data_IF_933343705856
#
_entry.id   IF_933343705856
#
_cell.length_a   1.000
_cell.length_b   1.000
_cell.length_c   1.000
_cell.angle_alpha   90.00
_cell.angle_beta   90.00
_cell.angle_gamma   90.00
#
_symmetry.space_group_name_H-M   'P 1'
#
loop_
_entity.id
_entity.type
_entity.pdbx_description
1 polymer ?
#
# COMPACT_ATOMS: atom_id res chain seq x y z
N UNK A 1 37.83 -7.07 -8.26
CA UNK A 1 37.44 -7.93 -7.75
C UNK A 1 38.02 -8.42 -6.47
N UNK A 2 37.15 -8.94 -5.03
CA UNK A 2 37.75 -9.13 -4.06
C UNK A 2 38.20 -10.06 -3.69
N UNK A 3 39.78 -10.59 -3.75
CA UNK A 3 40.04 -11.36 -3.44
C UNK A 3 40.62 -12.51 -2.07
N UNK A 4 40.65 -13.59 -1.69
CA UNK A 4 40.64 -13.89 -0.40
C UNK A 4 41.90 -12.89 0.50
N UNK A 5 42.79 -12.74 0.11
CA UNK A 5 44.22 -12.37 0.13
C UNK A 5 43.51 -10.78 0.88
N UNK A 6 43.17 -9.98 0.06
CA UNK A 6 42.67 -8.73 0.33
C UNK A 6 41.25 -7.97 1.19
N UNK A 7 40.68 -9.43 1.67
CA UNK A 7 39.91 -9.81 3.02
C UNK A 7 40.24 -9.24 4.16
N UNK A 8 39.67 -8.42 5.02
CA UNK A 8 39.87 -8.66 6.62
C UNK A 8 40.10 -9.85 7.33
N UNK A 9 40.12 -10.15 8.36
CA UNK A 9 39.64 -11.23 9.04
C UNK A 9 38.73 -11.77 9.34
N UNK A 10 37.25 -10.66 9.52
CA UNK A 10 36.41 -10.83 10.08
C UNK A 10 35.56 -11.69 8.49
N UNK A 11 35.91 -10.98 7.50
CA UNK A 11 35.83 -11.27 5.78
C UNK A 11 35.76 -12.69 5.43
N UNK A 12 37.05 -13.05 6.01
CA UNK A 12 38.01 -14.54 5.61
C UNK A 12 37.48 -15.52 6.75
N UNK A 13 36.93 -15.33 8.03
CA UNK A 13 35.80 -16.35 8.65
C UNK A 13 34.57 -16.67 8.05
N UNK A 14 34.17 -14.82 7.30
CA UNK A 14 32.80 -15.19 6.56
C UNK A 14 32.68 -15.74 5.08
N UNK A 15 34.26 -15.92 4.68
CA UNK A 15 34.16 -16.57 3.71
C UNK A 15 34.10 -17.91 3.87
N UNK A 16 35.51 -18.18 4.78
CA UNK A 16 35.61 -19.62 4.93
C UNK A 16 34.21 -20.23 5.45
N UNK A 17 33.42 -19.63 6.45
CA UNK A 17 32.47 -20.42 6.81
C UNK A 17 31.12 -20.66 5.74
N UNK A 18 31.57 -19.64 4.87
CA UNK A 18 30.33 -19.93 3.14
C UNK A 18 31.20 -21.22 2.85
N UNK A 19 32.65 -21.23 2.46
CA UNK A 19 33.03 -22.39 1.73
C UNK A 19 32.70 -23.59 2.66
N UNK A 20 33.06 -23.98 3.87
CA UNK A 20 32.82 -25.00 4.51
C UNK A 20 31.28 -25.40 5.13
N UNK A 21 30.17 -24.43 4.78
CA UNK A 21 29.12 -24.98 4.75
C UNK A 21 28.22 -25.93 3.77
N UNK A 22 27.11 -26.99 3.77
CA UNK A 22 26.79 -27.38 2.93
C UNK A 22 25.07 -27.11 3.31
N UNK A 23 24.40 -27.36 2.04
CA UNK A 23 23.35 -27.26 2.05
C UNK A 23 22.31 -26.11 2.21
N UNK A 24 22.61 -25.80 3.63
CA UNK A 24 21.78 -24.42 4.42
C UNK A 24 22.28 -23.74 4.94
N UNK A 25 22.86 -22.49 4.23
CA UNK A 25 23.69 -21.52 4.90
C UNK A 25 22.87 -20.06 5.22
N UNK A 26 22.43 -20.16 6.96
CA UNK A 26 22.24 -19.40 7.49
C UNK A 26 23.37 -18.30 8.47
N UNK A 27 22.48 -17.14 7.63
CA UNK A 27 22.95 -16.02 8.02
C UNK A 27 22.14 -14.66 8.12
N UNK A 28 20.97 -15.12 8.86
CA UNK A 28 19.68 -13.76 8.92
C UNK A 28 20.15 -13.34 10.23
N UNK A 29 20.04 -11.57 10.31
CA UNK A 29 20.27 -10.83 11.32
C UNK A 29 21.92 -11.21 11.58
N UNK A 30 22.93 -11.27 10.68
CA UNK A 30 24.25 -10.69 10.97
C UNK A 30 25.11 -9.47 10.71
N UNK A 31 24.15 -8.54 10.28
CA UNK A 31 24.96 -7.08 9.92
C UNK A 31 25.62 -6.83 8.89
N UNK A 32 25.32 -8.52 7.81
CA UNK A 32 27.16 -8.09 7.09
C UNK A 32 27.04 -6.95 5.90
N UNK A 33 25.80 -6.47 5.55
CA UNK A 33 25.76 -5.46 4.49
C UNK A 33 26.37 -5.87 3.40
N UNK A 34 26.67 -4.69 2.60
CA UNK A 34 26.95 -5.15 0.93
C UNK A 34 28.48 -5.69 0.93
N UNK A 35 29.47 -4.95 1.97
CA UNK A 35 30.80 -5.54 2.24
C UNK A 35 30.42 -7.03 2.28
N UNK A 36 29.71 -7.43 3.26
CA UNK A 36 29.76 -8.86 3.85
C UNK A 36 29.10 -10.15 2.54
N UNK A 37 27.83 -9.44 1.84
CA UNK A 37 27.15 -9.63 0.87
C UNK A 37 28.16 -10.44 -0.41
N UNK A 38 28.70 -9.28 -0.71
CA UNK A 38 30.36 -9.71 -2.03
C UNK A 38 31.19 -10.77 -1.23
N UNK A 39 31.02 -10.62 0.05
CA UNK A 39 32.43 -11.60 0.32
C UNK A 39 31.78 -13.38 -0.07
N UNK A 40 29.96 -13.37 0.52
CA UNK A 40 29.32 -14.82 0.59
C UNK A 40 28.96 -14.59 -0.85
N UNK A 41 29.32 -14.20 -1.74
CA UNK A 41 28.92 -13.95 -3.25
C UNK A 41 30.45 -14.67 -4.07
N UNK A 42 31.40 -14.10 -3.43
CA UNK A 42 32.44 -14.72 -3.86
C UNK A 42 33.33 -16.16 -3.42
N UNK A 43 32.50 -16.52 -2.12
CA UNK A 43 32.44 -17.85 -1.43
C UNK A 43 31.55 -19.09 -2.06
N UNK A 44 30.75 -18.38 -2.80
CA UNK A 44 28.99 -19.21 -3.15
C UNK A 44 29.92 -19.41 -4.88
N UNK A 45 30.83 -18.57 -5.44
CA UNK A 45 31.41 -19.15 -6.66
C UNK A 45 32.22 -20.32 -6.63
N UNK A 46 32.84 -20.64 -5.46
CA UNK A 46 33.73 -21.97 -5.50
C UNK A 46 32.40 -23.13 -4.91
N UNK A 47 31.36 -22.79 -4.13
CA UNK A 47 30.97 -23.46 -2.79
C UNK A 47 30.13 -24.73 -3.96
N UNK A 48 29.95 -25.22 -3.95
CA UNK A 48 29.20 -26.21 -5.07
C UNK A 48 28.26 -27.17 -4.02
N UNK A 49 27.59 -26.71 -2.62
CA UNK A 49 26.88 -27.92 -1.96
C UNK A 49 25.70 -26.96 -0.94
N UNK A 50 26.10 -25.48 -1.18
CA UNK A 50 25.06 -24.73 -0.87
C UNK A 50 23.97 -24.92 -1.90
N UNK A 51 22.27 -25.28 -0.98
CA UNK A 51 21.15 -25.34 -1.63
C UNK A 51 20.35 -24.31 -1.09
N UNK A 52 20.36 -23.64 -0.15
CA UNK A 52 19.46 -22.93 0.11
C UNK A 52 20.67 -21.77 1.42
N UNK A 53 20.37 -20.14 0.40
CA UNK A 53 21.09 -19.00 0.92
C UNK A 53 19.88 -18.35 2.01
N UNK A 54 20.17 -18.14 2.99
CA UNK A 54 19.39 -17.14 3.49
C UNK A 54 19.95 -16.15 4.49
N UNK A 55 19.61 -14.90 3.78
CA UNK A 55 20.28 -13.53 4.17
C UNK A 55 19.45 -12.56 4.76
N UNK A 56 18.19 -13.00 5.22
CA UNK A 56 16.95 -12.08 6.05
C UNK A 56 17.92 -11.12 6.64
N UNK A 57 17.10 -9.89 6.65
CA UNK A 57 17.74 -8.82 7.63
C UNK A 57 19.07 -8.39 7.84
N UNK A 58 20.31 -8.15 6.93
CA UNK A 58 21.89 -7.90 6.92
C UNK A 58 21.81 -6.53 6.41
N UNK A 59 21.23 -5.81 6.39
CA UNK A 59 21.25 -4.61 5.99
C UNK A 59 21.87 -4.35 4.19
N UNK A 60 21.81 -5.40 3.57
CA UNK A 60 22.02 -5.52 2.14
C UNK A 60 21.36 -4.57 1.52
N UNK A 61 22.12 -3.62 0.81
CA UNK A 61 21.63 -2.63 -0.25
C UNK A 61 21.94 -3.23 -2.04
N UNK A 62 21.75 -2.78 -2.66
CA UNK A 62 21.63 -3.06 -4.18
C UNK A 62 22.78 -3.16 -4.49
N UNK A 63 24.13 -2.94 -4.29
CA UNK A 63 25.16 -3.28 -4.33
C UNK A 63 25.39 -4.79 -3.75
N UNK A 64 25.16 -4.82 -2.33
CA UNK A 64 24.83 -6.46 -2.27
C UNK A 64 24.45 -7.18 -3.08
N UNK A 65 22.98 -6.91 -3.25
CA UNK A 65 22.33 -7.70 -4.38
C UNK A 65 22.63 -7.99 -5.50
N UNK A 66 23.47 -7.02 -6.63
CA UNK A 66 23.84 -7.58 -7.43
C UNK A 66 25.38 -7.98 -7.09
N UNK A 67 26.40 -8.34 -6.11
CA UNK A 67 27.18 -9.17 -6.03
C UNK A 67 26.73 -10.74 -6.11
N UNK A 68 24.97 -10.91 -5.04
CA UNK A 68 24.98 -12.31 -5.46
C UNK A 68 23.99 -12.44 -6.56
N UNK A 69 23.73 -11.52 -7.41
CA UNK A 69 23.01 -11.78 -8.72
C UNK A 69 24.07 -12.24 -9.38
N UNK A 70 25.04 -11.56 -9.58
CA UNK A 70 26.46 -11.74 -10.29
C UNK A 70 26.36 -13.24 -9.89
N UNK A 71 26.57 -13.62 -8.50
CA UNK A 71 26.77 -15.38 -8.63
C UNK A 71 25.82 -16.27 -9.16
N UNK A 72 24.86 -15.73 -8.70
CA UNK A 72 23.74 -16.99 -9.64
C UNK A 72 23.54 -16.70 -10.84
N UNK A 73 24.47 -15.90 -11.41
CA UNK A 73 24.54 -16.20 -12.75
C UNK A 73 25.75 -17.76 -13.04
N UNK A 74 26.29 -17.68 -12.36
CA UNK A 74 27.70 -18.83 -12.12
C UNK A 74 27.22 -19.99 -11.45
N UNK A 75 26.69 -19.92 -10.03
CA UNK A 75 26.47 -21.02 -9.29
C UNK A 75 25.16 -21.76 -10.05
N UNK A 76 25.25 -23.04 -9.78
CA UNK A 76 24.37 -24.09 -10.48
C UNK A 76 23.46 -25.06 -9.30
N UNK A 77 23.88 -24.91 -8.04
CA UNK A 77 24.06 -25.23 -6.89
C UNK A 77 22.19 -24.43 -5.71
N UNK A 78 22.34 -23.42 -6.08
CA UNK A 78 21.39 -22.61 -5.16
C UNK A 78 20.42 -22.65 -5.91
N UNK A 79 19.12 -23.04 -4.88
CA UNK A 79 17.80 -23.40 -5.36
C UNK A 79 17.00 -22.50 -4.44
N UNK A 80 17.46 -22.12 -3.12
CA UNK A 80 16.31 -21.19 -2.50
C UNK A 80 17.32 -19.94 -2.29
N UNK A 81 16.58 -18.93 -2.40
CA UNK A 81 17.03 -17.40 -1.64
C UNK A 81 16.69 -16.95 -1.40
N UNK A 82 16.56 -16.19 0.39
CA UNK A 82 16.07 -15.45 1.01
C UNK A 82 16.73 -13.83 1.16
N UNK A 83 16.19 -12.90 0.67
CA UNK A 83 16.60 -11.83 0.28
C UNK A 83 15.75 -11.13 1.42
N UNK A 84 14.82 -11.15 2.18
CA UNK A 84 13.80 -10.28 3.14
C UNK A 84 14.25 -9.57 3.92
N UNK A 85 13.65 -8.26 4.45
CA UNK A 85 13.95 -7.53 4.93
C UNK A 85 15.74 -7.07 4.76
N UNK A 86 16.01 -6.22 3.81
CA UNK A 86 17.11 -6.30 3.44
C UNK A 86 16.61 -4.57 2.28
N UNK A 87 17.44 -3.97 2.20
CA UNK A 87 17.28 -2.64 1.31
C UNK A 87 17.78 -2.30 -0.09
N UNK A 88 17.53 -3.77 -0.93
CA UNK A 88 17.83 -4.08 -2.19
C UNK A 88 17.74 -3.15 -3.18
N UNK A 89 16.50 -2.09 -3.06
CA UNK A 89 15.69 -1.64 -3.91
C UNK A 89 15.16 -2.16 -5.03
N UNK A 90 14.83 -1.57 -6.40
CA UNK A 90 14.59 -1.52 -7.62
C UNK A 90 15.99 -1.47 -8.28
N UNK A 91 16.89 -1.25 -7.97
CA UNK A 91 18.87 -1.42 -8.33
C UNK A 91 18.91 -2.70 -8.07
N UNK A 92 18.87 -3.60 -7.32
CA UNK A 92 18.94 -4.75 -6.48
C UNK A 92 18.32 -5.68 -7.37
N UNK A 93 16.72 -5.66 -7.23
CA UNK A 93 15.56 -6.43 -7.97
C UNK A 93 15.86 -6.27 -9.26
N UNK A 94 16.56 -5.28 -10.24
CA UNK A 94 16.84 -5.61 -11.70
C UNK A 94 18.07 -6.60 -11.68
N UNK A 95 19.11 -6.72 -10.50
CA UNK A 95 20.23 -6.99 -11.38
C UNK A 95 20.29 -8.55 -10.69
N UNK A 96 19.02 -8.84 -9.91
CA UNK A 96 18.27 -10.35 -9.88
C UNK A 96 17.59 -10.32 -10.44
N UNK A 97 16.97 -9.96 -11.26
CA UNK A 97 16.03 -10.09 -12.86
C UNK A 97 17.51 -10.87 -13.84
N UNK A 98 17.57 -10.23 -13.73
CA UNK A 98 19.09 -10.02 -14.87
C UNK A 98 19.57 -11.53 -14.70
N UNK A 99 19.97 -12.01 -13.89
CA UNK A 99 20.68 -13.11 -13.45
C UNK A 99 19.43 -14.33 -13.47
N UNK A 100 18.32 -13.88 -12.98
CA UNK A 100 17.26 -15.48 -13.46
C UNK A 100 17.16 -15.61 -14.97
N UNK A 101 17.42 -14.56 -16.13
CA UNK A 101 16.77 -14.78 -16.94
C UNK A 101 18.02 -16.14 -17.55
N UNK A 102 19.30 -16.24 -17.04
CA UNK A 102 20.62 -17.01 -17.22
C UNK A 102 20.50 -18.35 -16.24
N UNK A 103 19.45 -18.00 -14.57
CA UNK A 103 20.03 -19.36 -13.78
C UNK A 103 19.01 -19.90 -13.95
N UNK A 104 18.94 -21.52 -14.19
CA UNK A 104 18.47 -22.33 -14.09
C UNK A 104 18.12 -23.27 -13.02
N UNK A 105 18.26 -22.73 -11.46
CA UNK A 105 18.34 -23.67 -10.89
C UNK A 105 17.59 -23.21 -9.65
N UNK A 106 17.41 -21.85 -9.54
CA UNK A 106 16.74 -21.38 -8.65
C UNK A 106 15.24 -21.46 -8.40
N UNK A 107 14.66 -22.46 -7.72
CA UNK A 107 13.12 -22.62 -8.04
C UNK A 107 12.54 -21.49 -6.84
N UNK A 108 13.15 -20.52 -5.62
CA UNK A 108 12.53 -19.83 -4.62
C UNK A 108 13.30 -18.56 -4.26
N UNK A 109 12.50 -17.64 -4.52
CA UNK A 109 13.02 -16.20 -4.35
C UNK A 109 12.34 -15.25 -3.65
N UNK A 110 12.85 -15.28 -2.33
CA UNK A 110 12.33 -14.10 -1.48
C UNK A 110 12.57 -12.55 -1.18
N UNK A 111 12.02 -11.68 -1.95
CA UNK A 111 12.34 -10.30 -1.96
C UNK A 111 11.17 -9.70 -1.06
N UNK A 112 10.28 -10.03 0.05
CA UNK A 112 9.85 -9.32 0.98
C UNK A 112 10.03 -8.51 1.78
N UNK A 113 9.51 -6.75 1.87
CA UNK A 113 10.52 -6.01 2.61
C UNK A 113 11.57 -5.57 1.96
N UNK A 114 11.92 -5.55 0.63
CA UNK A 114 13.17 -5.23 -0.14
C UNK A 114 12.94 -3.44 -0.53
N UNK A 115 12.17 -2.76 -0.20
CA UNK A 115 11.42 -1.42 -1.18
C UNK A 115 11.98 -1.70 -2.12
N UNK A 116 11.61 -2.35 -2.81
CA UNK A 116 10.91 -2.65 -4.40
C UNK A 116 9.62 -1.62 -4.95
N UNK A 117 9.88 -0.77 -5.77
CA UNK A 117 8.57 -0.35 -6.62
C UNK A 117 8.26 -0.75 -7.54
N UNK A 118 7.68 -0.16 -8.26
CA UNK A 118 6.80 -0.69 -9.75
C UNK A 118 8.33 -1.29 -10.59
N UNK A 119 8.88 0.05 -10.76
CA UNK A 119 10.67 -0.59 -11.59
C UNK A 119 11.10 -1.73 -11.02
N UNK A 120 11.28 -2.06 -9.82
CA UNK A 120 12.15 -3.54 -9.66
C UNK A 120 11.17 -4.34 -10.10
N UNK A 121 9.56 -4.25 -9.84
CA UNK A 121 8.82 -5.47 -9.73
C UNK A 121 8.41 -5.55 -11.90
N UNK A 122 8.40 -4.84 -12.43
CA UNK A 122 8.55 -4.70 -13.65
C UNK A 122 9.41 -5.27 -14.05
N UNK A 123 10.71 -4.97 -13.83
CA UNK A 123 11.90 -6.13 -14.39
C UNK A 123 12.06 -7.20 -13.89
N UNK A 124 11.44 -8.06 -12.35
CA UNK A 124 11.11 -8.96 -12.25
C UNK A 124 9.84 -9.75 -13.12
N UNK A 125 8.94 -8.98 -13.65
CA UNK A 125 7.97 -9.22 -14.54
C UNK A 125 8.83 -10.13 -16.01
N UNK A 126 9.51 -8.78 -16.39
CA UNK A 126 10.00 -9.42 -17.56
C UNK A 126 10.93 -10.41 -17.73
N UNK A 127 11.75 -10.67 -16.59
CA UNK A 127 12.05 -12.17 -16.28
C UNK A 127 11.44 -13.33 -16.29
N UNK A 128 10.44 -13.03 -15.48
CA UNK A 128 8.92 -13.93 -15.37
C UNK A 128 8.24 -14.38 -16.49
N UNK A 129 8.41 -13.85 -17.61
CA UNK A 129 8.17 -13.90 -19.39
C UNK A 129 9.04 -14.99 -19.90
N UNK A 130 10.22 -14.83 -19.47
CA UNK A 130 11.39 -16.06 -19.53
C UNK A 130 11.93 -17.31 -19.20
N UNK A 131 11.90 -16.97 -17.75
CA UNK A 131 12.37 -18.20 -16.60
C UNK A 131 11.36 -18.87 -16.44
N UNK A 132 11.79 -19.98 -16.45
CA UNK A 132 11.16 -21.70 -16.37
C UNK A 132 11.79 -22.45 -15.39
N UNK A 133 12.19 -21.73 -14.52
CA UNK A 133 12.54 -22.46 -13.44
C UNK A 133 12.53 -21.90 -11.88
N UNK A 134 11.80 -20.95 -11.72
CA UNK A 134 11.13 -20.33 -10.74
C UNK A 134 9.49 -20.41 -10.55
N UNK A 135 9.83 -21.06 -9.12
CA UNK A 135 8.31 -21.36 -8.91
C UNK A 135 7.29 -20.63 -7.70
N UNK A 136 8.02 -19.79 -6.67
CA UNK A 136 7.67 -19.70 -5.63
C UNK A 136 8.70 -17.77 -5.66
N UNK A 137 7.37 -17.02 -5.52
CA UNK A 137 8.19 -15.41 -4.88
C UNK A 137 7.68 -14.62 -4.66
N UNK A 138 8.07 -14.52 -3.69
CA UNK A 138 7.79 -13.47 -2.38
C UNK A 138 8.27 -12.04 -2.62
N UNK A 139 7.13 -10.62 -3.12
CA UNK A 139 7.16 -10.07 -2.58
C UNK A 139 6.28 -9.19 -1.71
N UNK A 140 6.44 -9.74 -0.66
CA UNK A 140 5.37 -8.91 -0.02
C UNK A 140 5.71 -7.97 0.91
N UNK A 141 5.21 -6.66 1.41
CA UNK A 141 5.90 -5.55 1.93
C UNK A 141 6.86 -5.00 1.46
N UNK A 142 5.99 -4.72 0.46
CA UNK A 142 7.16 -3.46 -0.39
C UNK A 142 6.39 -2.52 -0.91
N UNK A 143 6.26 -1.76 -1.95
CA UNK A 143 5.81 -0.66 -2.32
C UNK A 143 5.58 -0.75 -3.72
N UNK A 144 5.03 -2.19 -4.35
CA UNK A 144 4.65 -2.25 -5.78
C UNK A 144 3.27 -1.35 -5.77
N UNK A 145 2.98 -0.62 -7.04
CA UNK A 145 1.60 0.03 -7.35
C UNK A 145 0.80 -1.09 -8.26
N UNK A 146 -0.23 0.14 -9.16
CA UNK A 146 -0.70 -0.60 -10.03
C UNK A 146 -0.29 -0.99 -11.31
N UNK A 147 1.06 -0.07 -11.45
CA UNK A 147 2.31 -0.28 -12.95
C UNK A 147 2.73 -1.31 -12.38
N UNK A 148 3.30 -1.74 -11.18
CA UNK A 148 4.34 -2.83 -11.22
C UNK A 148 3.02 -4.10 -11.24
N UNK A 149 1.88 -3.96 -10.52
CA UNK A 149 1.23 -5.40 -10.71
C UNK A 149 0.74 -5.58 -12.24
N UNK A 150 0.26 -4.51 -12.66
CA UNK A 150 0.18 -4.71 -14.09
C UNK A 150 1.30 -5.46 -15.00
N UNK A 151 2.40 -5.11 -14.77
CA UNK A 151 3.76 -5.55 -15.48
C UNK A 151 3.78 -7.26 -14.68
N UNK A 152 3.71 -7.39 -13.91
CA UNK A 152 3.33 -8.91 -12.62
C UNK A 152 1.93 -9.70 -13.65
N UNK A 153 0.76 -9.23 -13.95
CA UNK A 153 -0.24 -9.57 -14.22
C UNK A 153 0.01 -10.59 -16.14
N UNK A 154 1.04 -9.07 -16.45
CA UNK A 154 1.12 -9.84 -17.82
C UNK A 154 2.39 -11.04 -17.76
N UNK A 155 3.28 -10.87 -16.98
CA UNK A 155 4.18 -11.95 -16.92
C UNK A 155 3.69 -13.38 -16.81
N UNK A 156 2.55 -13.28 -15.23
CA UNK A 156 1.94 -14.32 -15.00
C UNK A 156 0.84 -15.17 -16.13
N UNK A 157 0.36 -13.92 -17.05
CA UNK A 157 -0.64 -14.57 -18.17
C UNK A 157 0.30 -15.52 -19.05
N UNK A 158 1.59 -15.68 -18.95
CA UNK A 158 2.53 -16.05 -20.13
C UNK A 158 3.03 -17.05 -19.53
N UNK A 159 3.70 -16.70 -18.11
CA UNK A 159 4.39 -17.97 -17.34
C UNK A 159 3.83 -18.89 -17.26
N UNK A 160 4.51 -20.36 -17.48
CA UNK A 160 3.83 -21.47 -17.28
C UNK A 160 4.52 -22.42 -16.00
N UNK A 161 5.02 -21.78 -15.23
CA UNK A 161 6.45 -22.68 -14.22
C UNK A 161 5.58 -21.86 -12.94
N UNK A 162 5.29 -20.34 -12.73
CA UNK A 162 5.06 -19.70 -11.57
C UNK A 162 3.72 -20.61 -10.73
N UNK A 163 4.09 -21.62 -9.67
CA UNK A 163 2.92 -22.03 -8.87
C UNK A 163 2.50 -20.67 -7.73
N UNK A 164 3.20 -20.48 -6.73
CA UNK A 164 3.19 -18.83 -5.79
C UNK A 164 3.15 -17.82 -6.24
N UNK A 165 2.56 -16.61 -6.21
CA UNK A 165 2.95 -15.22 -6.06
C UNK A 165 2.45 -14.89 -5.04
N UNK A 166 3.39 -14.13 -3.99
CA UNK A 166 3.08 -13.20 -2.91
C UNK A 166 3.02 -11.74 -2.98
N UNK A 167 2.23 -11.03 -2.67
CA UNK A 167 2.28 -9.51 -3.12
C UNK A 167 1.57 -8.84 -1.80
N UNK A 168 1.60 -9.31 -0.88
CA UNK A 168 0.63 -9.20 0.08
C UNK A 168 1.54 -7.93 1.09
N UNK A 169 0.93 -6.76 1.46
CA UNK A 169 1.12 -5.62 1.87
C UNK A 169 2.08 -4.33 1.20
N UNK A 170 0.97 -4.29 -0.44
CA UNK A 170 2.08 -3.67 -1.03
C UNK A 170 0.72 -1.96 -1.71
N UNK A 171 1.00 -1.77 -2.26
CA UNK A 171 0.25 -0.29 -3.02
C UNK A 171 -0.30 -0.72 -4.23
N UNK A 172 -1.23 -2.13 -4.36
CA UNK A 172 -2.04 -2.41 -5.48
C UNK A 172 -3.18 -2.31 -5.45
N UNK A 173 -3.85 -0.84 -5.93
CA UNK A 173 -5.27 -0.91 -6.40
C UNK A 173 -5.89 -1.32 -7.10
N UNK A 174 -6.94 -1.09 -7.56
CA UNK A 174 -8.79 -1.72 -8.38
C UNK A 174 -7.90 -1.59 -9.81
N UNK A 175 -6.74 -0.78 -10.62
CA UNK A 175 -6.38 -1.20 -11.87
C UNK A 175 -5.60 -2.38 -11.84
N UNK A 176 -4.62 -2.46 -10.74
CA UNK A 176 -3.27 -3.46 -10.72
C UNK A 176 -4.38 -4.98 -10.35
N UNK A 177 -5.32 -4.66 -9.54
CA UNK A 177 -6.25 -6.03 -8.91
C UNK A 177 -6.67 -6.50 -10.84
N UNK A 178 -7.53 -5.64 -11.27
CA UNK A 178 -8.08 -6.11 -12.73
C UNK A 178 -7.36 -6.67 -13.59
N UNK A 179 -5.62 -6.00 -13.85
CA UNK A 179 -4.92 -6.60 -14.60
C UNK A 179 -4.89 -7.93 -13.95
N UNK A 180 -4.54 -7.97 -12.90
CA UNK A 180 -4.08 -9.72 -12.34
C UNK A 180 -5.17 -10.54 -12.21
N UNK A 181 -6.18 -10.26 -12.51
CA UNK A 181 -7.70 -10.92 -12.43
C UNK A 181 -7.83 -11.07 -14.13
N UNK A 182 -7.33 -10.17 -15.18
CA UNK A 182 -7.64 -11.05 -16.27
C UNK A 182 -6.36 -11.88 -16.90
N UNK A 183 -4.97 -11.56 -16.42
CA UNK A 183 -4.12 -12.53 -16.24
C UNK A 183 -4.42 -13.88 -15.91
N UNK A 184 -5.12 -14.20 -14.56
CA UNK A 184 -5.04 -15.47 -14.03
C UNK A 184 -6.67 -16.14 -14.95
N UNK A 185 -7.39 -15.55 -15.84
CA UNK A 185 -8.43 -16.18 -16.95
C UNK A 185 -7.55 -16.93 -18.00
N UNK A 186 -6.29 -16.79 -18.00
CA UNK A 186 -5.45 -17.18 -19.40
C UNK A 186 -4.41 -18.10 -18.15
N UNK A 187 -3.90 -17.58 -17.20
CA UNK A 187 -2.86 -18.72 -16.52
C UNK A 187 -3.55 -20.34 -16.20
N UNK A 188 -2.55 -21.24 -16.37
CA UNK A 188 -2.84 -22.46 -16.15
C UNK A 188 -1.61 -23.06 -14.85
N UNK A 189 -1.15 -22.43 -14.32
CA UNK A 189 -0.01 -22.75 -13.59
C UNK A 189 -0.15 -22.14 -12.07
N UNK A 190 -0.19 -21.04 -12.13
CA UNK A 190 -0.64 -20.26 -10.36
C UNK A 190 -1.62 -20.79 -9.91
N UNK A 191 -1.68 -21.65 -8.56
CA UNK A 191 -2.22 -21.84 -7.64
C UNK A 191 -2.96 -21.44 -6.24
N UNK A 192 -1.47 -20.50 -6.03
CA UNK A 192 -1.75 -19.40 -4.73
C UNK A 192 -1.17 -17.93 -5.25
N UNK A 193 -2.72 -16.90 -4.71
CA UNK A 193 -1.89 -15.32 -4.93
C UNK A 193 -2.57 -14.88 -3.86
N UNK A 194 -1.73 -14.42 -3.26
CA UNK A 194 -2.01 -13.27 -1.81
C UNK A 194 -1.77 -11.97 -2.09
N UNK A 195 -2.72 -11.44 -2.03
CA UNK A 195 -3.03 -9.83 -2.02
C UNK A 195 -3.86 -9.23 -1.04
N UNK A 196 -3.50 -9.59 0.16
CA UNK A 196 -3.72 -9.31 1.03
C UNK A 196 -3.27 -8.10 1.78
N UNK A 197 -3.84 -6.94 2.34
CA UNK A 197 -3.41 -5.44 2.99
C UNK A 197 -2.72 -5.00 1.71
N UNK A 198 -3.79 -4.86 0.93
CA UNK A 198 -3.35 -4.21 -0.47
C UNK A 198 -4.01 -2.45 -0.42
N UNK A 199 -4.13 -1.94 -1.88
CA UNK A 199 -5.20 -1.11 -1.86
C UNK A 199 -6.58 -1.34 -2.50
N UNK A 200 -6.76 -2.18 -2.56
CA UNK A 200 -8.07 -3.21 -3.52
C UNK A 200 -9.42 -2.91 -3.16
N UNK A 201 -9.83 -1.82 -4.34
CA UNK A 201 -11.71 -1.85 -3.63
C UNK A 201 -12.59 -2.44 -4.29
N UNK A 202 -13.89 -2.06 -4.25
CA UNK A 202 -14.73 -3.25 -4.26
C UNK A 202 -14.94 -3.57 -6.10
N UNK A 203 -14.54 -2.74 -6.94
CA UNK A 203 -14.13 -3.24 -8.01
C UNK A 203 -13.15 -3.97 -8.43
N UNK A 204 -12.24 -4.05 -8.15
CA UNK A 204 -10.73 -5.10 -7.83
C UNK A 204 -11.46 -6.23 -7.20
N UNK A 205 -11.67 -6.34 -6.21
CA UNK A 205 -11.96 -7.59 -5.58
C UNK A 205 -13.22 -8.25 -6.61
N UNK A 206 -14.51 -7.84 -7.16
CA UNK A 206 -15.16 -8.32 -7.44
C UNK A 206 -14.70 -8.99 -9.28
N UNK A 207 -13.55 -8.25 -10.08
CA UNK A 207 -12.51 -8.74 -11.08
C UNK A 207 -12.07 -10.23 -10.42
N UNK A 208 -11.44 -10.23 -9.18
CA UNK A 208 -10.57 -11.20 -8.88
C UNK A 208 -11.54 -12.40 -8.37
N UNK A 209 -12.37 -12.00 -7.97
CA UNK A 209 -13.74 -13.33 -7.70
C UNK A 209 -14.11 -13.54 -8.38
N UNK A 210 -14.72 -13.03 -10.00
CA UNK A 210 -14.93 -13.15 -11.28
C UNK A 210 -14.08 -14.20 -11.58
N UNK A 211 -12.69 -14.00 -11.94
CA UNK A 211 -11.98 -14.72 -12.07
C UNK A 211 -11.21 -15.89 -11.42
N UNK A 212 -11.61 -16.04 -10.19
CA UNK A 212 -11.54 -17.11 -9.67
C UNK A 212 -12.31 -18.32 -9.94
N UNK A 213 -14.06 -18.07 -10.17
CA UNK A 213 -14.62 -18.87 -10.76
C UNK A 213 -14.57 -19.14 -11.78
N UNK A 214 -13.65 -18.99 -12.97
CA UNK A 214 -13.43 -19.38 -14.01
C UNK A 214 -12.07 -19.92 -13.89
N UNK A 215 -11.29 -19.73 -13.62
CA UNK A 215 -9.61 -20.36 -12.99
C UNK A 215 -10.23 -21.56 -11.65
N UNK A 216 -10.07 -22.58 -12.71
CA UNK A 216 -10.02 -24.36 -11.69
C UNK A 216 -8.82 -24.49 -11.05
N UNK A 217 -8.00 -23.94 -11.35
CA UNK A 217 -6.26 -24.19 -10.66
C UNK A 217 -5.98 -23.99 -9.69
N UNK A 218 -6.73 -22.00 -9.83
CA UNK A 218 -6.78 -21.11 -8.32
C UNK A 218 -6.72 -21.89 -6.77
N UNK A 219 -6.26 -22.62 -6.10
CA UNK A 219 -6.87 -23.43 -5.03
C UNK A 219 -6.20 -22.14 -3.51
N UNK A 220 -6.16 -21.03 -3.78
CA UNK A 220 -6.09 -19.86 -2.77
C UNK A 220 -5.96 -18.67 -3.80
N UNK A 221 -6.56 -17.72 -3.13
CA UNK A 221 -6.88 -16.19 -3.23
C UNK A 221 -7.05 -15.65 -1.77
N UNK A 222 -6.12 -14.93 -1.91
CA UNK A 222 -5.92 -14.13 -0.36
C UNK A 222 -6.12 -12.74 -0.72
N UNK A 223 -7.35 -12.30 -0.84
CA UNK A 223 -8.16 -10.75 -0.24
C UNK A 223 -7.52 -9.47 0.58
N UNK A 224 -7.62 -10.38 1.71
CA UNK A 224 -8.51 -9.93 2.89
C UNK A 224 -7.51 -8.52 3.55
N UNK A 225 -8.20 -7.73 4.62
CA UNK A 225 -7.52 -6.81 5.07
C UNK A 225 -6.94 -5.36 4.13
N UNK A 226 -7.88 -5.05 3.20
CA UNK A 226 -7.41 -3.99 2.18
C UNK A 226 -7.07 -2.69 2.80
N UNK A 227 -6.29 -2.04 2.68
CA UNK A 227 -5.55 -0.32 3.12
C UNK A 227 -6.65 0.25 2.45
N UNK A 228 -7.15 0.77 2.97
CA UNK A 228 -7.90 1.91 2.08
C UNK A 228 -6.66 3.05 1.75
N UNK A 229 -6.70 3.41 0.53
CA UNK A 229 -5.39 4.52 0.01
C UNK A 229 -4.62 6.05 0.65
N UNK A 230 -6.27 6.47 1.58
CA UNK A 230 -6.10 7.61 2.00
C UNK A 230 -5.30 6.92 3.76
N UNK A 231 -4.93 5.81 4.06
CA UNK A 231 -4.02 5.97 5.00
C UNK A 231 -2.88 6.12 4.80
N UNK A 232 -2.51 6.19 3.57
CA UNK A 232 -1.10 6.76 3.06
C UNK A 232 -0.92 8.07 2.90
N UNK A 233 -1.99 8.74 2.50
CA UNK A 233 -2.29 10.30 3.02
C UNK A 233 -2.08 10.74 3.83
N UNK A 234 -3.45 10.32 4.85
CA UNK A 234 -3.51 10.40 6.78
C UNK A 234 -1.63 10.74 7.65
N UNK A 235 -0.81 10.39 6.79
CA UNK A 235 0.71 10.28 7.09
C UNK A 235 1.01 11.67 7.44
N UNK A 236 1.01 12.35 6.63
CA UNK A 236 1.17 13.76 6.57
C UNK A 236 0.02 14.63 7.23
N UNK A 237 -1.01 14.05 7.47
CA UNK A 237 -2.18 14.87 8.12
C UNK A 237 -1.93 14.45 9.92
N UNK A 238 -1.08 14.47 10.57
CA UNK A 238 -0.40 14.56 11.46
C UNK A 238 0.20 16.12 11.68
N UNK A 239 0.02 16.60 10.61
CA UNK A 239 0.41 17.92 10.28
C UNK A 239 -1.03 18.73 11.10
N UNK A 240 -1.02 20.00 11.97
CA UNK A 240 -2.06 21.00 12.72
C UNK A 240 -2.59 21.91 11.43
N UNK A 241 -3.85 22.37 11.82
CA UNK A 241 -4.38 23.36 11.15
C UNK A 241 -3.61 24.24 10.75
N UNK A 242 -2.59 24.28 11.61
CA UNK A 242 -1.18 25.48 11.60
C UNK A 242 -0.31 25.46 10.65
N UNK A 243 0.13 24.12 10.10
CA UNK A 243 1.06 23.54 9.46
C UNK A 243 -0.03 23.41 7.99
N UNK A 244 -0.87 23.18 8.00
CA UNK A 244 -1.44 23.70 6.45
C UNK A 244 -2.04 24.79 6.46
N UNK A 245 -2.18 26.18 6.87
CA UNK A 245 -1.99 27.21 6.55
C UNK A 245 -0.86 28.10 6.33
N UNK A 246 0.42 27.38 7.14
CA UNK A 246 1.71 28.20 7.11
C UNK A 246 2.30 27.39 5.70
N UNK A 247 2.01 26.57 4.33
CA UNK A 247 2.03 25.82 3.64
C UNK A 247 1.31 26.37 2.43
N UNK A 248 0.01 26.82 2.87
CA UNK A 248 -1.30 27.68 1.78
C UNK A 248 -0.29 29.12 2.18
N UNK A 249 0.27 29.84 2.61
CA UNK A 249 0.93 31.32 2.61
C UNK A 249 2.34 30.92 2.20
N UNK A 250 2.73 30.10 2.20
CA UNK A 250 3.96 30.01 1.48
C UNK A 250 3.77 29.72 0.07
N UNK A 251 2.73 28.64 -0.33
CA UNK A 251 2.72 28.85 -1.53
C UNK A 251 2.03 29.89 -2.47
N UNK A 252 0.93 30.76 -1.61
CA UNK A 252 0.31 32.07 -2.47
C UNK A 252 0.95 33.30 -2.37
N UNK A 253 1.96 33.20 -1.15
CA UNK A 253 3.16 34.59 -0.81
C UNK A 253 3.32 35.21 -2.10
N UNK A 254 2.97 36.51 -2.57
CA UNK A 254 3.65 37.18 -3.73
C UNK A 254 4.40 38.29 -1.79
N UNK A 255 5.35 38.52 -2.22
CA UNK A 255 6.31 38.92 -1.75
C UNK A 255 6.06 39.90 -0.31
N UNK A 256 6.43 39.80 1.29
CA UNK A 256 6.96 39.96 2.21
C UNK A 256 8.20 39.60 2.88
N UNK A 257 9.06 39.87 2.99
CA UNK A 257 10.48 39.18 3.67
C UNK A 257 10.35 39.72 4.92
N UNK A 258 10.83 39.52 6.24
CA UNK A 258 11.71 39.45 6.53
C UNK A 258 11.95 38.26 7.58
N UNK A 259 13.66 37.63 7.57
CA UNK A 259 14.51 37.27 8.38
C UNK A 259 13.86 35.68 8.71
N UNK A 260 14.91 34.47 7.66
CA UNK A 260 15.34 33.55 8.36
C UNK A 260 15.08 31.98 7.80
N UNK A 261 15.70 30.94 7.73
CA UNK A 261 15.19 29.87 7.29
C UNK A 261 15.09 28.69 8.02
N UNK A 262 13.51 27.90 7.70
CA UNK A 262 13.71 26.18 7.51
C UNK A 262 13.58 25.47 6.64
N UNK A 263 14.39 25.37 5.88
CA UNK A 263 14.40 24.18 4.79
C UNK A 263 13.05 23.00 5.29
N UNK A 264 12.49 23.52 4.01
CA UNK A 264 11.52 22.87 3.70
C UNK A 264 11.72 21.22 3.30
N UNK A 265 11.55 19.89 4.21
CA UNK A 265 11.66 19.07 3.07
C UNK A 265 10.81 18.87 1.59
N UNK A 266 11.37 18.84 0.62
CA UNK A 266 11.34 19.03 -0.67
C UNK A 266 9.95 17.49 -0.66
N UNK A 267 8.72 18.07 -0.54
CA UNK A 267 7.16 17.43 -0.96
C UNK A 267 7.53 16.94 -2.27
N UNK A 268 7.46 15.71 -2.15
CA UNK A 268 7.03 14.91 -3.90
C UNK A 268 6.02 16.20 -4.56
N UNK A 269 6.33 16.17 -5.94
CA UNK A 269 5.95 17.30 -6.67
C UNK A 269 4.47 16.68 -6.94
N UNK A 270 3.87 15.04 -7.14
CA UNK A 270 2.64 14.68 -6.65
C UNK A 270 1.88 15.20 -5.68
N UNK A 271 2.71 15.37 -4.26
CA UNK A 271 1.52 15.82 -3.43
C UNK A 271 1.28 17.25 -3.44
N UNK A 272 2.27 17.75 -3.59
CA UNK A 272 2.25 19.45 -3.99
C UNK A 272 0.94 20.00 -5.17
N UNK A 273 1.13 19.08 -5.79
CA UNK A 273 -0.14 18.72 -6.97
C UNK A 273 -1.20 18.68 -6.26
N UNK A 274 -1.27 17.30 -5.52
CA UNK A 274 -2.59 17.08 -5.01
C UNK A 274 -3.28 17.76 -3.85
N UNK A 275 -2.53 18.52 -2.90
CA UNK A 275 -2.67 19.60 -2.17
C UNK A 275 -3.35 20.97 -2.75
N UNK A 276 -2.43 20.97 -4.13
CA UNK A 276 -2.97 22.03 -4.85
C UNK A 276 -4.03 22.10 -5.66
N UNK A 277 -4.34 20.86 -6.05
CA UNK A 277 -5.67 20.82 -6.80
C UNK A 277 -6.97 20.42 -5.53
N UNK A 278 -6.48 20.04 -5.00
CA UNK A 278 -7.98 19.92 -3.33
C UNK A 278 -8.11 21.07 -2.70
N UNK A 279 -6.74 22.27 -2.35
CA UNK A 279 -6.78 22.99 -2.27
C UNK A 279 -7.63 24.64 -2.44
N UNK A 280 -7.05 24.40 -3.88
CA UNK A 280 -7.92 25.78 -4.81
C UNK A 280 -9.08 26.00 -4.76
N UNK A 281 -9.90 24.50 -4.25
CA UNK A 281 -11.56 24.59 -4.13
C UNK A 281 -12.21 24.89 -2.64
N UNK A 282 -11.65 25.02 -1.69
CA UNK A 282 -12.22 25.23 -0.45
C UNK A 282 -12.28 26.76 0.12
N UNK A 283 -13.07 27.35 0.68
CA UNK A 283 -12.89 28.68 1.45
C UNK A 283 -12.88 28.22 2.69
N UNK A 284 -13.81 27.49 3.40
CA UNK A 284 -13.98 26.92 5.04
C UNK A 284 -14.46 25.06 4.46
N UNK A 285 -13.98 24.52 5.97
CA UNK A 285 -14.13 23.30 6.27
C UNK A 285 -15.14 23.26 7.92
N UNK A 286 -15.91 22.60 7.96
CA UNK A 286 -16.52 22.40 9.44
C UNK A 286 -16.13 21.06 9.42
N UNK A 287 -15.95 21.13 10.59
CA UNK A 287 -15.81 19.47 11.17
C UNK A 287 -15.86 18.94 12.32
N UNK A 288 -16.03 17.74 12.82
CA UNK A 288 -16.17 17.21 13.99
C UNK A 288 -15.69 16.15 14.37
N UNK A 289 -14.82 15.95 15.22
CA UNK A 289 -13.74 14.56 15.72
C UNK A 289 -14.41 13.84 17.09
N UNK A 290 -14.72 12.64 17.12
CA UNK A 290 -14.71 12.02 18.05
C UNK A 290 -13.60 11.16 18.81
N UNK A 291 -13.14 11.97 19.73
CA UNK A 291 -11.63 11.58 20.64
C UNK A 291 -11.69 9.90 21.17
N UNK A 292 -10.94 9.12 21.40
CA UNK A 292 -10.85 7.88 22.29
C UNK A 292 -11.61 8.18 23.47
N UNK A 293 -12.53 8.04 23.90
CA UNK A 293 -12.77 7.86 25.34
C UNK A 293 -13.38 6.53 25.43
N UNK A 294 -13.09 5.62 26.12
CA UNK A 294 -13.52 4.07 26.04
C UNK A 294 -15.24 4.29 26.91
N UNK A 295 -15.73 5.21 27.31
CA UNK A 295 -17.14 4.73 28.18
C UNK A 295 -18.04 5.48 27.67
N UNK A 296 -18.53 6.47 25.98
CA UNK A 296 -18.88 7.05 25.32
C UNK A 296 -19.33 6.94 23.81
N UNK A 297 -19.70 6.26 23.28
CA UNK A 297 -19.81 5.98 22.21
C UNK A 297 -21.09 6.95 21.50
N UNK A 298 -21.26 7.48 20.75
CA UNK A 298 -21.91 8.18 19.79
C UNK A 298 -22.16 7.78 18.85
N UNK A 299 -23.72 7.30 18.42
CA UNK A 299 -23.60 6.46 17.48
C UNK A 299 -24.12 7.57 15.84
N UNK A 300 -24.04 8.71 16.00
CA UNK A 300 -23.86 9.46 15.38
C UNK A 300 -22.51 10.59 14.92
N UNK A 301 -22.73 11.28 14.17
CA UNK A 301 -22.01 12.97 14.22
C UNK A 301 -22.67 13.77 13.21
N UNK A 302 -22.95 14.96 13.94
CA UNK A 302 -24.24 15.81 13.32
C UNK A 302 -23.22 17.41 12.92
N UNK A 303 -22.92 17.90 12.30
CA UNK A 303 -23.08 19.51 11.95
C UNK A 303 -23.69 19.91 11.03
N UNK A 304 -23.49 21.60 12.29
CA UNK A 304 -24.61 22.60 11.40
C UNK A 304 -23.65 23.28 10.58
N UNK A 305 -24.30 23.78 9.54
CA UNK A 305 -23.16 24.53 8.20
C UNK A 305 -23.08 25.78 8.63
N UNK A 306 -22.38 26.86 8.60
CA UNK A 306 -22.07 28.02 9.58
C UNK A 306 -22.81 29.09 9.01
N UNK A 307 -23.34 29.97 9.17
CA UNK A 307 -23.53 31.46 8.59
C UNK A 307 -22.48 32.40 8.68
N UNK A 308 -22.72 32.75 7.20
CA UNK A 308 -21.51 33.34 6.99
C UNK A 308 -21.73 34.41 7.53
N UNK A 309 -20.91 35.09 8.29
CA UNK A 309 -20.51 36.51 9.16
C UNK A 309 -21.37 37.94 7.43
N UNK A 310 -20.99 37.84 6.79
CA UNK A 310 -21.27 38.51 5.63
C UNK A 310 -22.57 38.49 4.67
N UNK A 311 -23.73 37.33 5.66
CA UNK A 311 -25.09 37.33 4.82
C UNK A 311 -24.60 36.54 3.52
N UNK A 312 -23.65 35.99 3.06
CA UNK A 312 -23.30 35.21 2.06
C UNK A 312 -23.94 33.67 2.04
N UNK A 313 -24.50 33.38 0.76
CA UNK A 313 -25.03 32.08 0.69
C UNK A 313 -23.76 31.12 0.02
N UNK A 314 -23.90 29.87 1.22
CA UNK A 314 -22.80 28.80 1.08
C UNK A 314 -23.30 27.84 -0.20
N UNK A 315 -22.37 27.14 -0.35
CA UNK A 315 -22.20 25.85 -1.32
C UNK A 315 -21.43 24.73 -0.76
N UNK A 316 -22.30 23.67 -0.68
CA UNK A 316 -21.31 22.55 -0.19
C UNK A 316 -20.47 21.98 -1.40
N UNK A 317 -19.47 21.73 -1.13
CA UNK A 317 -18.38 20.95 -2.07
C UNK A 317 -18.09 19.35 -1.70
N UNK A 318 -18.04 19.11 -0.34
CA UNK A 318 -17.60 17.51 -0.50
C UNK A 318 -18.66 17.79 1.18
N UNK A 319 -18.77 16.34 1.06
CA UNK A 319 -18.81 15.47 2.62
C UNK A 319 -18.38 14.47 2.78
N UNK A 320 -17.35 14.22 3.87
CA UNK A 320 -16.68 13.45 4.18
C UNK A 320 -16.77 12.64 5.11
N UNK A 321 -16.83 11.60 5.76
CA UNK A 321 -16.75 10.33 6.38
C UNK A 321 -16.25 9.55 6.76
N UNK A 322 -15.29 9.57 7.97
CA UNK A 322 -14.31 8.57 8.33
C UNK A 322 -14.73 7.80 9.15
N UNK A 323 -14.95 6.21 9.24
CA UNK A 323 -15.06 5.65 10.06
C UNK A 323 -13.89 4.39 10.32
N UNK A 324 -14.04 4.22 11.20
CA UNK A 324 -12.83 3.00 11.81
C UNK A 324 -13.47 1.91 12.16
N UNK A 325 -13.25 0.90 12.11
CA UNK A 325 -13.40 -0.69 12.32
C UNK A 325 -12.31 -1.26 13.12
N UNK A 326 -12.71 -1.65 14.71
CA UNK A 326 -11.65 -2.00 15.47
C UNK A 326 -11.78 -3.41 15.50
N UNK A 327 -10.61 -3.82 15.02
CA UNK A 327 -10.15 -5.50 15.00
C UNK A 327 -10.57 -5.91 16.80
N UNK A 328 -11.40 -6.66 16.88
CA UNK A 328 -11.64 -7.41 18.15
C UNK A 328 -10.81 -8.16 17.81
N UNK A 329 -9.72 -8.21 19.05
CA UNK A 329 -8.46 -8.82 19.63
C UNK A 329 -8.89 -10.50 20.10
N UNK A 330 -9.01 -11.30 18.84
CA UNK A 330 -8.57 -12.95 18.59
C UNK A 330 -10.14 -13.42 19.67
N UNK A 331 -10.95 -13.13 19.24
CA UNK A 331 -12.21 -14.46 19.38
C UNK A 331 -12.37 -15.11 18.14
N UNK A 332 -11.89 -16.48 18.13
CA UNK A 332 -11.90 -17.80 17.25
C UNK A 332 -13.26 -17.60 16.43
N UNK A 333 -14.25 -17.48 17.74
CA UNK A 333 -15.87 -18.21 17.70
C UNK A 333 -17.17 -16.98 17.57
N UNK A 334 -16.17 -15.17 17.56
CA UNK A 334 -16.90 -14.80 17.39
C UNK A 334 -17.06 -13.91 15.72
N UNK A 335 -17.39 -14.65 14.94
CA UNK A 335 -17.37 -14.13 13.30
C UNK A 335 -19.00 -13.25 13.37
N UNK A 336 -18.67 -12.24 14.15
CA UNK A 336 -19.92 -10.96 13.85
C UNK A 336 -19.91 -10.84 12.43
N UNK A 337 -19.66 -11.10 11.17
CA UNK A 337 -20.10 -10.23 10.37
C UNK A 337 -20.42 -9.05 10.03
N UNK A 338 -19.36 -8.14 10.73
CA UNK A 338 -19.64 -6.53 10.51
C UNK A 338 -19.60 -6.28 8.74
N UNK A 339 -20.92 -6.92 8.14
CA UNK A 339 -21.29 -7.05 6.07
C UNK A 339 -21.39 -5.88 5.94
N UNK A 340 -21.83 -5.12 6.92
CA UNK A 340 -22.78 -3.63 6.75
C UNK A 340 -22.18 -2.25 7.01
N UNK A 341 -21.00 -1.76 5.85
CA UNK A 341 -20.16 -0.75 6.24
C UNK A 341 -21.07 0.51 5.88
N UNK A 342 -22.83 0.28 5.81
CA UNK A 342 -23.20 1.13 5.95
C UNK A 342 -23.99 2.32 6.95
N UNK A 343 -23.79 3.16 6.65
CA UNK A 343 -24.22 4.74 7.99
C UNK A 343 -25.82 5.35 6.79
N UNK A 344 -26.10 5.57 7.44
CA UNK A 344 -27.17 6.94 7.03
C UNK A 344 -26.46 8.29 7.52
N UNK A 345 -26.62 8.74 5.86
CA UNK A 345 -26.05 10.05 5.98
C UNK A 345 -27.70 11.18 5.80
N UNK A 346 -28.02 11.49 6.68
CA UNK A 346 -28.91 12.44 6.79
C UNK A 346 -29.10 14.02 6.60
N UNK A 347 -29.76 14.41 5.75
CA UNK A 347 -29.45 16.18 5.63
C UNK A 347 -30.77 16.80 6.23
N UNK A 348 -31.13 17.45 7.03
CA UNK A 348 -32.15 18.57 7.25
C UNK A 348 -31.82 19.80 7.21
N UNK A 349 -33.03 20.61 7.17
CA UNK A 349 -32.87 22.34 7.07
C UNK A 349 -32.84 22.98 7.76
N UNK A 350 -33.16 24.56 8.19
CA UNK A 350 -32.84 24.75 9.10
C UNK A 350 -34.33 24.91 10.30
N UNK A 351 -35.63 24.62 9.67
CA UNK A 351 -36.47 24.18 10.33
C UNK A 351 -36.35 22.29 10.90
N UNK A 352 -35.40 21.63 10.80
CA UNK A 352 -35.14 19.87 11.03
C UNK A 352 -36.19 19.24 10.02
N UNK A 353 -36.70 20.12 9.20
CA UNK A 353 -37.26 18.82 8.27
C UNK A 353 -36.10 17.99 7.68
N UNK A 354 -36.05 16.98 7.19
CA UNK A 354 -35.54 15.91 6.73
C UNK A 354 -35.62 16.46 5.29
N UNK A 355 -34.83 16.66 4.44
CA UNK A 355 -34.71 17.39 3.19
C UNK A 355 -34.17 16.12 2.40
N UNK A 356 -32.97 15.20 2.82
CA UNK A 356 -32.77 13.85 2.65
C UNK A 356 -32.22 12.91 3.21
N UNK A 357 -32.34 12.03 2.70
CA UNK A 357 -31.48 10.39 3.53
C UNK A 357 -31.11 9.51 2.54
N UNK A 358 -29.77 8.92 2.94
CA UNK A 358 -29.77 8.17 2.17
C UNK A 358 -28.47 6.76 2.88
N UNK A 359 -28.26 5.94 2.59
CA UNK A 359 -27.40 4.98 3.15
C UNK A 359 -26.21 5.02 2.60
N UNK A 360 -25.40 5.23 2.63
CA UNK A 360 -23.81 5.30 2.16
C UNK A 360 -23.04 3.65 2.89
N UNK A 361 -22.23 3.41 1.48
CA UNK A 361 -21.47 2.42 1.80
C UNK A 361 -19.85 2.46 1.45
N UNK A 362 -19.09 2.09 2.03
CA UNK A 362 -17.50 2.18 2.27
C UNK A 362 -17.57 1.27 0.72
N UNK A 363 -16.33 2.03 0.06
CA UNK A 363 -15.89 1.92 -1.40
C UNK A 363 -14.65 0.59 -1.46
N UNK A 364 -14.20 0.50 0.04
CA UNK A 364 -13.18 -0.35 0.24
C UNK A 364 -13.75 -1.44 1.03
N UNK A 365 -13.98 -3.16 0.26
CA UNK A 365 -14.33 -3.70 1.72
C UNK A 365 -13.24 -4.70 2.57
N UNK A 366 -13.71 -4.96 3.93
CA UNK A 366 -12.66 -5.74 4.32
C UNK A 366 -11.57 -4.59 5.12
N UNK A 367 -11.69 -3.41 5.20
CA UNK A 367 -10.81 -2.18 5.89
C UNK A 367 -10.88 -2.14 7.32
N UNK A 368 -10.21 -1.97 7.81
CA UNK A 368 -9.99 -1.09 9.04
C UNK A 368 -10.59 0.67 9.16
N UNK A 369 -10.01 1.37 7.76
CA UNK A 369 -10.40 2.55 8.13
C UNK A 369 -11.11 2.53 6.26
N UNK A 370 -12.32 3.57 6.87
CA UNK A 370 -13.13 3.59 5.53
C UNK A 370 -13.03 5.38 5.48
N UNK A 371 -12.96 5.56 4.35
CA UNK A 371 -13.63 7.24 3.88
C UNK A 371 -14.78 6.61 2.81
N UNK A 372 -15.45 7.79 2.86
CA UNK A 372 -17.05 7.74 2.18
C UNK A 372 -16.96 9.24 2.02
N UNK A 373 -16.54 9.75 0.69
CA UNK A 373 -16.70 11.13 0.26
C UNK A 373 -17.54 11.28 -0.85
N UNK A 374 -18.61 12.02 -0.74
CA UNK A 374 -20.12 12.51 -0.85
C UNK A 374 -19.78 14.04 -1.73
N UNK A 375 -19.82 13.31 -3.10
CA UNK A 375 -19.86 15.03 -3.80
C UNK A 375 -21.29 15.78 -4.37
N UNK A 376 -21.49 17.05 -4.57
CA UNK A 376 -22.32 17.17 -5.43
C UNK A 376 -22.68 16.91 -6.86
N UNK A 377 -21.78 16.44 -7.33
CA UNK A 377 -22.17 15.45 -8.60
C UNK A 377 -22.79 14.41 -8.39
N UNK A 378 -22.37 13.38 -7.40
CA UNK A 378 -23.44 12.83 -6.88
C UNK A 378 -24.18 12.46 -6.18
N UNK A 379 -24.58 13.91 -5.85
CA UNK A 379 -25.97 14.44 -4.77
C UNK A 379 -26.70 15.57 -5.27
N UNK A 380 -27.87 15.81 -5.44
CA UNK A 380 -28.38 17.15 -6.11
C UNK A 380 -28.69 17.76 -4.80
N UNK A 381 -29.29 17.47 -3.98
CA UNK A 381 -29.55 17.90 -2.80
C UNK A 381 -28.21 18.74 -2.04
N UNK A 382 -27.00 18.25 -1.96
CA UNK A 382 -25.92 19.07 -1.69
C UNK A 382 -25.72 20.13 -2.16
N UNK A 383 -25.91 20.29 -3.40
CA UNK A 383 -25.76 21.93 -3.98
C UNK A 383 -26.77 22.86 -3.17
N UNK A 384 -28.21 22.22 -2.91
CA UNK A 384 -29.34 22.94 -2.40
C UNK A 384 -28.79 23.36 -1.10
N UNK A 385 -27.79 23.17 -0.35
CA UNK A 385 -27.58 23.14 1.20
C UNK A 385 -27.01 24.86 1.18
N UNK A 386 -27.13 25.16 2.77
CA UNK A 386 -27.74 26.55 2.66
C UNK A 386 -26.87 26.69 4.12
N UNK A 387 -26.93 27.84 4.31
CA UNK A 387 -26.77 27.94 5.63
C UNK A 387 -27.80 27.58 7.13
N UNK A 388 -27.30 27.03 8.26
CA UNK A 388 -28.06 27.02 9.22
C UNK A 388 -29.03 25.38 8.84
N UNK A 389 -28.57 24.23 7.37
CA UNK A 389 -28.53 22.81 7.39
C UNK A 389 -27.69 22.07 8.24
N UNK A 390 -28.47 20.99 8.36
CA UNK A 390 -27.92 19.99 9.01
C UNK A 390 -27.39 18.96 8.89
N UNK A 391 -26.12 18.77 8.67
CA UNK A 391 -25.63 17.33 8.23
C UNK A 391 -25.47 16.18 9.47
N UNK A 392 -26.21 14.82 9.43
CA UNK A 392 -26.28 14.22 10.85
C UNK A 392 -25.53 12.83 9.66
N UNK A 393 -24.64 11.78 10.37
CA UNK A 393 -24.21 10.62 9.72
C UNK A 393 -24.43 9.87 11.27
N UNK A 394 -25.25 8.82 11.10
CA UNK A 394 -25.49 7.55 11.75
C UNK A 394 -26.08 6.04 11.50
N UNK A 395 -25.22 5.52 12.46
CA UNK A 395 -25.38 3.93 12.09
C UNK A 395 -27.21 3.38 12.12
N UNK A 396 -27.86 2.95 10.90
CA UNK A 396 -28.81 2.74 11.04
C UNK A 396 -29.54 1.08 12.20
N UNK A 397 -28.26 0.91 12.03
CA UNK A 397 -27.74 -0.22 13.31
C UNK A 397 -27.22 -0.58 14.67
N UNK A 398 -27.63 -0.38 15.03
CA UNK A 398 -25.72 -0.87 16.88
C UNK A 398 -24.95 -1.55 16.23
N UNK A 399 -23.56 -1.15 16.25
CA UNK A 399 -22.51 -1.92 15.48
C UNK A 399 -21.49 -2.08 16.59
N UNK A 400 -21.01 -3.01 17.42
CA UNK A 400 -20.08 -2.78 18.53
C UNK A 400 -18.56 -2.61 18.25
N UNK A 401 -18.37 -2.44 16.98
CA UNK A 401 -16.93 -2.99 16.40
C UNK A 401 -16.71 -1.90 15.58
N UNK A 402 -17.63 -0.92 15.36
CA UNK A 402 -17.46 0.31 14.13
C UNK A 402 -17.50 1.60 14.63
N UNK A 403 -17.20 2.77 14.35
CA UNK A 403 -17.27 3.85 15.04
C UNK A 403 -17.12 4.90 13.93
N UNK A 404 -18.08 6.15 13.48
CA UNK A 404 -17.93 7.31 13.10
C UNK A 404 -16.41 8.21 13.67
N UNK A 405 -15.29 8.17 13.17
CA UNK A 405 -14.42 8.77 13.31
C UNK A 405 -14.18 10.31 13.36
N UNK A 406 -14.86 10.52 11.77
CA UNK A 406 -14.66 11.69 11.72
C UNK A 406 -15.68 12.54 10.99
N UNK A 407 -16.22 13.46 11.04
CA UNK A 407 -17.79 14.14 9.75
C UNK A 407 -16.69 15.04 9.21
N UNK A 408 -16.53 15.67 8.37
CA UNK A 408 -16.17 17.13 7.31
C UNK A 408 -17.25 17.24 6.39
N UNK A 409 -17.43 18.73 6.56
CA UNK A 409 -17.84 19.23 5.66
C UNK A 409 -16.54 20.37 4.79
N UNK A 410 -17.11 20.34 3.61
CA UNK A 410 -16.34 21.59 2.56
C UNK A 410 -17.34 22.08 1.63
N UNK A 411 -17.01 23.79 1.95
CA UNK A 411 -17.96 24.61 1.25
C UNK A 411 -17.07 25.63 0.64
N UNK A 412 -17.79 26.76 -0.11
CA UNK A 412 -17.50 27.85 -0.35
C UNK A 412 -18.42 28.97 -0.59
N UNK A 413 -18.09 29.84 0.15
CA UNK A 413 -19.07 31.13 0.36
C UNK A 413 -19.26 32.16 -0.93
N UNK A 414 -20.29 32.18 -1.67
CA UNK A 414 -20.78 32.76 -2.64
C UNK A 414 -20.11 34.55 -2.24
N UNK A 415 -19.80 34.88 -3.48
CA UNK A 415 -19.92 36.51 -3.56
C UNK A 415 -21.01 36.35 -4.20
N UNK A 416 -22.07 37.30 -3.86
CA UNK A 416 -23.54 38.04 -4.73
C UNK A 416 -23.01 39.12 -5.64
#
# INVERSE_FOLDING_TARGET
MLTYQSMSESQRKLYDKVTDTSEWLRLNDYEIGDVGAQVVAEALKVNTTVTHLKLRQNQIGDVGARAIAETLKVNKTVVEVILSWNQTGDAGAQAIAEALKVNTTLFSLNLSSTQLGDAGARAIAETLKVNTTLKYLYLSRNQIGDAGAQAIAEAVKVNTNLIWIRLNTNRIGDAGAQAIAAALGENKTTTELHLARNCIGKVGVQALDEARKVNGILTTLDIWDQINPLAFSLLPRLATSEDWQSVFHLLTGRHEKENQPALLPALPAEIAELVMDEAEYLQGVQHIHQAWAKDHYVDFLKLTMPRSSNGNSIRVKAIQVLREQYEAKSDPFEQYEAKSGRFDLIVRDELGAVRYEWAAEAPVVGSNIQLVTISPTDHPVIRQMRAGWEVEVQFGQYYSFVRLAWLSVGYIERQD
#
